data_IF_988446320647
#
_entry.id   IF_988446320647
#
_cell.length_a   1.000
_cell.length_b   1.000
_cell.length_c   1.000
_cell.angle_alpha   90.00
_cell.angle_beta   90.00
_cell.angle_gamma   90.00
#
_symmetry.space_group_name_H-M   'P 1'
#
loop_
_entity.id
_entity.type
_entity.pdbx_description
1 polymer ?
#
# COMPACT_ATOMS: atom_id res chain seq x y z
N UNK A 1 -47.70 -48.48 -24.66
CA UNK A 1 -47.47 -46.72 -24.64
C UNK A 1 -47.23 -46.77 -23.33
N UNK A 2 -45.83 -46.17 -22.64
CA UNK A 2 -45.51 -46.47 -21.09
C UNK A 2 -45.61 -44.76 -20.75
N UNK A 3 -46.15 -44.20 -19.99
CA UNK A 3 -46.54 -43.11 -19.53
C UNK A 3 -44.99 -42.78 -18.61
N UNK A 4 -44.18 -41.57 -18.77
CA UNK A 4 -43.37 -40.89 -18.38
C UNK A 4 -43.36 -39.92 -17.01
N UNK A 5 -43.12 -40.46 -15.68
CA UNK A 5 -43.83 -39.98 -14.32
C UNK A 5 -42.51 -38.69 -14.07
N UNK A 6 -42.62 -37.35 -14.80
CA UNK A 6 -41.57 -36.34 -13.85
C UNK A 6 -41.80 -36.39 -12.82
N UNK A 7 -40.80 -37.06 -11.90
CA UNK A 7 -40.25 -36.59 -10.52
C UNK A 7 -39.70 -35.02 -10.46
N UNK A 8 -40.45 -34.21 -9.88
CA UNK A 8 -40.16 -32.82 -9.79
C UNK A 8 -39.46 -33.25 -8.31
N UNK A 9 -38.19 -32.33 -8.35
CA UNK A 9 -37.18 -32.03 -7.10
C UNK A 9 -37.75 -30.53 -6.92
N UNK A 10 -37.89 -30.60 -5.76
CA UNK A 10 -37.98 -28.85 -5.01
C UNK A 10 -36.04 -28.37 -5.37
N UNK A 11 -36.37 -27.19 -5.78
CA UNK A 11 -34.97 -26.00 -6.11
C UNK A 11 -35.16 -25.59 -4.08
N UNK A 12 -33.78 -25.95 -3.29
CA UNK A 12 -33.67 -25.44 -2.50
C UNK A 12 -32.78 -24.18 -2.86
N UNK A 13 -33.89 -22.76 -2.17
CA UNK A 13 -33.46 -21.63 -2.04
C UNK A 13 -32.19 -21.48 -1.16
N UNK A 14 -30.96 -20.90 -1.17
CA UNK A 14 -30.10 -21.06 -0.28
C UNK A 14 -30.20 -19.24 -0.13
N UNK A 15 -30.53 -18.78 0.91
CA UNK A 15 -30.61 -17.82 1.85
C UNK A 15 -28.85 -17.22 1.84
N UNK A 16 -28.56 -16.14 1.07
CA UNK A 16 -27.37 -15.86 1.38
C UNK A 16 -27.56 -15.04 2.45
N UNK A 17 -26.55 -15.02 3.35
CA UNK A 17 -26.50 -13.95 4.63
C UNK A 17 -26.20 -12.87 4.02
N UNK A 18 -26.35 -11.60 3.50
CA UNK A 18 -25.95 -10.46 3.17
C UNK A 18 -25.28 -9.64 4.49
N UNK A 19 -23.71 -9.87 4.45
CA UNK A 19 -23.18 -9.32 5.52
C UNK A 19 -22.96 -7.63 5.30
N UNK A 20 -23.28 -6.84 5.38
CA UNK A 20 -23.47 -5.66 5.49
C UNK A 20 -22.07 -4.93 5.04
N UNK A 21 -21.29 -4.48 4.45
CA UNK A 21 -19.86 -3.76 4.38
C UNK A 21 -20.13 -2.86 5.70
N UNK A 22 -18.87 -3.10 6.14
CA UNK A 22 -18.66 -2.05 7.32
C UNK A 22 -19.32 0.06 6.69
N UNK A 23 -20.15 0.26 7.53
CA UNK A 23 -19.61 1.62 7.07
C UNK A 23 -18.65 2.83 7.75
N UNK A 24 -18.28 2.09 8.22
CA UNK A 24 -16.78 2.75 9.33
C UNK A 24 -15.47 1.92 9.29
N UNK A 25 -14.63 2.34 8.91
CA UNK A 25 -12.76 1.78 8.84
C UNK A 25 -12.83 1.18 10.45
N UNK A 26 -12.05 -0.33 10.33
CA UNK A 26 -11.72 -1.31 11.01
C UNK A 26 -10.46 -0.73 12.08
N UNK A 27 -10.45 -0.54 13.35
CA UNK A 27 -9.08 -0.06 13.75
C UNK A 27 -8.46 -1.17 13.74
N UNK A 28 -7.46 -0.71 12.72
CA UNK A 28 -6.06 -1.60 12.85
C UNK A 28 -4.55 -1.05 12.66
N UNK A 29 -3.39 -1.66 12.69
CA UNK A 29 -1.96 -0.90 12.35
C UNK A 29 -1.47 -1.39 11.12
N UNK A 30 -0.63 -0.20 10.38
CA UNK A 30 -0.20 -1.00 9.56
C UNK A 30 -0.63 -0.68 8.13
N UNK A 31 -1.89 0.52 8.59
CA UNK A 31 -2.81 1.05 7.41
C UNK A 31 -1.72 1.54 6.08
N UNK A 32 -2.21 1.43 4.96
CA UNK A 32 -1.65 2.10 4.21
C UNK A 32 -2.30 3.39 4.26
N UNK A 33 -1.60 4.31 3.52
CA UNK A 33 -2.74 5.58 3.13
C UNK A 33 -1.78 6.43 1.94
N UNK A 34 -2.75 7.43 1.65
CA UNK A 34 -2.26 8.50 0.58
C UNK A 34 -3.59 9.70 0.72
N UNK A 35 -3.06 10.65 0.23
CA UNK A 35 -4.19 12.22 -0.07
C UNK A 35 -3.99 12.16 -1.20
N UNK A 36 -5.20 13.14 -1.93
CA UNK A 36 -5.27 13.61 -3.26
C UNK A 36 -6.34 14.69 -3.22
N UNK A 37 -5.91 16.47 -3.06
CA UNK A 37 -6.72 16.57 -3.06
C UNK A 37 -7.26 16.46 -1.67
N UNK A 38 -8.91 16.81 -1.37
CA UNK A 38 -9.45 17.10 -0.63
C UNK A 38 -10.42 15.49 0.24
N UNK A 39 -9.41 14.18 -0.39
CA UNK A 39 -9.57 12.92 0.22
C UNK A 39 -8.28 12.02 0.69
N UNK A 40 -8.33 11.66 2.10
CA UNK A 40 -7.48 11.17 2.76
C UNK A 40 -7.62 9.41 2.50
N UNK A 41 -7.04 8.91 2.22
CA UNK A 41 -7.45 7.05 1.40
C UNK A 41 -6.66 6.75 2.81
N UNK A 42 -7.43 5.31 3.13
CA UNK A 42 -6.62 4.67 3.81
C UNK A 42 -7.20 2.68 3.30
N UNK A 43 -6.20 1.93 3.43
CA UNK A 43 -6.04 0.66 3.00
C UNK A 43 -5.30 -0.36 3.91
N UNK A 44 -6.05 -1.83 3.76
CA UNK A 44 -5.76 -3.01 4.37
C UNK A 44 -5.56 -2.20 5.92
N UNK A 45 -4.64 -3.14 6.42
CA UNK A 45 -3.49 -2.73 8.26
C UNK A 45 -4.18 -3.92 8.37
N UNK A 46 -3.85 -4.61 9.95
CA UNK A 46 -3.55 -5.24 10.31
C UNK A 46 -4.78 -5.14 11.80
N UNK A 47 -5.37 -6.17 12.24
CA UNK A 47 -5.46 -6.19 13.08
C UNK A 47 -5.44 -7.38 14.23
N UNK A 48 -5.62 -7.51 15.30
CA UNK A 48 -5.01 -8.50 16.46
C UNK A 48 -4.73 -10.36 15.64
N UNK A 49 -6.02 -10.29 14.61
CA UNK A 49 -6.04 -11.85 13.63
C UNK A 49 -6.25 -11.66 12.58
N UNK A 50 -6.21 -10.41 11.80
CA UNK A 50 -5.85 -10.75 10.26
C UNK A 50 -5.48 -9.33 9.74
N UNK A 51 -4.98 -9.38 8.65
CA UNK A 51 -5.04 -8.41 7.85
C UNK A 51 -6.57 -8.29 7.31
N UNK A 52 -6.74 -7.04 7.14
CA UNK A 52 -8.19 -6.44 6.33
C UNK A 52 -7.69 -5.90 5.26
N UNK A 53 -9.21 -6.31 4.40
CA UNK A 53 -9.20 -5.54 3.12
C UNK A 53 -9.99 -4.17 2.69
N UNK A 54 -10.27 -3.65 4.34
CA UNK A 54 -10.97 -2.42 3.76
C UNK A 54 -9.76 -1.64 3.43
N UNK A 55 -11.04 -0.83 2.17
CA UNK A 55 -10.45 0.53 1.78
C UNK A 55 -11.40 1.77 1.98
N UNK A 56 -10.93 2.72 2.41
CA UNK A 56 -11.81 3.93 2.43
C UNK A 56 -10.83 4.83 2.34
N UNK A 57 -12.20 6.06 2.25
CA UNK A 57 -11.69 7.64 2.20
C UNK A 57 -12.25 8.57 3.23
N UNK A 58 -11.91 9.44 3.68
CA UNK A 58 -12.24 10.54 4.30
C UNK A 58 -12.05 11.33 3.81
N UNK A 59 -13.47 12.31 3.24
CA UNK A 59 -13.82 13.32 2.53
C UNK A 59 -13.25 14.61 3.91
N UNK A 60 -12.04 15.19 3.31
CA UNK A 60 -11.51 16.36 4.54
C UNK A 60 -12.46 17.45 3.48
N UNK A 61 -12.65 17.51 2.61
CA UNK A 61 -14.05 18.89 2.05
C UNK A 61 -14.81 19.12 3.58
N UNK A 62 -15.37 18.13 4.14
CA UNK A 62 -16.76 18.47 4.76
C UNK A 62 -16.18 18.44 5.90
N UNK A 63 -16.83 19.51 6.85
CA UNK A 63 -17.05 19.08 8.52
C UNK A 63 -17.46 18.24 9.13
N UNK A 64 -16.81 17.24 9.70
CA UNK A 64 -17.32 16.20 10.51
C UNK A 64 -17.49 16.31 12.47
N UNK A 65 -18.18 15.81 13.25
CA UNK A 65 -18.22 15.78 14.27
C UNK A 65 -16.76 14.11 14.97
N UNK A 66 -16.91 14.41 15.80
CA UNK A 66 -15.60 13.41 16.20
C UNK A 66 -16.56 12.02 16.07
N UNK A 67 -17.69 11.26 16.58
CA UNK A 67 -17.92 10.40 16.59
C UNK A 67 -18.60 10.01 14.84
N UNK A 68 -18.39 11.01 14.10
CA UNK A 68 -19.02 10.69 12.88
C UNK A 68 -18.16 11.38 11.47
N UNK A 69 -16.78 10.83 11.31
CA UNK A 69 -15.98 10.94 10.46
C UNK A 69 -16.85 10.81 8.88
N UNK A 70 -16.70 11.78 8.26
CA UNK A 70 -16.96 11.55 6.53
C UNK A 70 -16.44 10.59 5.81
N UNK A 71 -16.25 9.36 6.72
CA UNK A 71 -16.29 8.18 5.64
C UNK A 71 -17.13 7.94 4.57
N UNK A 72 -15.85 7.60 3.57
CA UNK A 72 -16.50 6.82 2.00
C UNK A 72 -16.05 5.56 1.80
N UNK A 73 -16.84 4.09 1.86
CA UNK A 73 -16.42 3.03 1.59
C UNK A 73 -16.18 2.58 0.26
N UNK A 74 -14.81 2.58 0.27
CA UNK A 74 -14.44 1.79 -1.18
C UNK A 74 -14.44 0.58 -1.35
N UNK A 75 -14.52 0.14 -2.70
CA UNK A 75 -14.27 -1.54 -2.56
C UNK A 75 -13.01 -1.87 -2.39
N UNK A 76 -13.61 -3.26 -1.44
CA UNK A 76 -12.61 -3.94 -0.62
C UNK A 76 -11.27 -4.19 -1.88
N UNK A 77 -10.47 -4.38 -1.32
CA UNK A 77 -8.51 -4.52 -2.41
C UNK A 77 -8.30 -6.25 -1.85
N UNK A 78 -7.67 -6.53 -2.22
CA UNK A 78 -6.83 -7.70 -1.93
C UNK A 78 -6.59 -7.68 -0.69
N UNK A 79 -5.93 -9.00 -0.45
CA UNK A 79 -5.84 -8.83 1.28
C UNK A 79 -3.53 -8.52 0.93
N UNK A 80 -3.56 -7.69 1.79
CA UNK A 80 -1.69 -7.49 1.08
C UNK A 80 -1.45 -7.31 3.02
N UNK A 81 0.05 -7.98 3.01
CA UNK A 81 0.74 -7.68 4.44
C UNK A 81 1.10 -5.47 4.59
N UNK A 82 1.38 -5.49 5.67
CA UNK A 82 1.79 -3.91 5.61
C UNK A 82 1.93 -3.36 4.16
N UNK A 83 0.82 -2.96 3.59
CA UNK A 83 0.77 -2.29 2.25
C UNK A 83 1.31 -1.02 2.44
N UNK A 84 1.97 -0.37 1.93
CA UNK A 84 2.00 0.92 1.55
C UNK A 84 1.55 1.16 -0.19
N UNK A 85 1.19 2.82 0.16
CA UNK A 85 0.37 3.66 -1.04
C UNK A 85 0.54 5.02 -1.54
N UNK A 86 0.37 4.92 -2.69
CA UNK A 86 0.51 5.97 -3.73
C UNK A 86 -0.50 6.59 -4.24
N UNK A 87 -1.02 7.90 -4.79
CA UNK A 87 -2.21 8.12 -5.60
C UNK A 87 -1.39 8.49 -6.79
N UNK A 88 -1.75 8.71 -7.93
CA UNK A 88 -1.29 9.06 -9.60
C UNK A 88 -1.36 10.49 -9.23
N UNK A 89 -0.95 11.32 -9.72
CA UNK A 89 -1.46 12.95 -9.78
C UNK A 89 -2.38 13.37 -10.60
N UNK A 90 -2.77 12.46 -11.26
CA UNK A 90 -4.12 12.91 -11.69
C UNK A 90 -5.38 12.20 -10.70
N UNK A 91 -5.11 11.65 -9.41
CA UNK A 91 -6.37 11.17 -9.00
C UNK A 91 -7.03 9.70 -9.50
N UNK A 92 -6.38 8.99 -10.83
CA UNK A 92 -7.27 8.27 -11.31
C UNK A 92 -6.47 6.26 -10.92
N UNK A 93 -5.39 6.84 -9.94
CA UNK A 93 -5.14 5.39 -9.84
C UNK A 93 -4.37 5.14 -8.16
N UNK A 94 -4.95 4.71 -6.97
CA UNK A 94 -4.28 4.41 -6.06
C UNK A 94 -3.34 3.58 -6.16
N UNK A 95 -2.70 3.09 -6.12
CA UNK A 95 -1.79 1.76 -5.84
C UNK A 95 -1.36 1.20 -4.57
N UNK A 96 -1.22 0.08 -4.40
CA UNK A 96 -0.65 -0.24 -3.37
C UNK A 96 0.56 -1.47 -3.25
N UNK A 97 1.27 -0.97 -2.60
CA UNK A 97 3.04 -1.68 -2.84
C UNK A 97 2.92 -3.07 -1.78
N UNK A 98 3.35 -4.08 -1.80
CA UNK A 98 3.43 -5.03 -0.73
C UNK A 98 4.65 -4.70 0.12
N UNK A 99 4.52 -5.20 1.47
CA UNK A 99 6.08 -5.27 2.42
C UNK A 99 6.82 -7.14 2.07
N UNK A 100 5.78 -7.40 1.21
CA UNK A 100 6.77 -9.20 1.27
C UNK A 100 6.16 -9.46 -0.19
N UNK A 101 6.53 -10.97 -0.41
CA UNK A 101 5.86 -11.49 -1.63
C UNK A 101 4.59 -11.65 -1.76
N UNK A 102 3.69 -10.03 -2.60
CA UNK A 102 3.05 -9.95 -2.74
C UNK A 102 2.59 -9.59 -4.22
N UNK A 103 1.56 -9.53 -4.25
CA UNK A 103 1.03 -8.85 -5.98
C UNK A 103 1.07 -6.89 -5.40
N UNK A 104 1.43 -6.49 -6.13
CA UNK A 104 1.39 -5.21 -6.10
C UNK A 104 0.41 -4.95 -7.18
N UNK A 105 -0.94 -3.92 -5.97
CA UNK A 105 -2.18 -4.00 -6.68
C UNK A 105 -2.39 -2.16 -7.38
N UNK A 106 -3.38 -2.20 -8.34
CA UNK A 106 -3.80 -0.90 -8.59
C UNK A 106 -5.16 -0.57 -8.14
N UNK A 107 -5.57 0.57 -7.53
CA UNK A 107 -7.45 0.49 -7.81
C UNK A 107 -7.77 1.62 -8.82
N UNK A 108 -8.29 0.98 -9.87
CA UNK A 108 -8.48 2.55 -10.95
C UNK A 108 -10.12 2.87 -10.42
N UNK A 109 -9.99 4.24 -10.54
CA UNK A 109 -11.27 5.25 -9.76
C UNK A 109 -11.90 4.92 -10.91
N UNK A 110 -12.07 4.83 -11.75
CA UNK A 110 -13.14 5.09 -13.43
C UNK A 110 -13.85 3.98 -13.05
N UNK A 111 -13.08 3.10 -13.11
CA UNK A 111 -13.94 1.71 -13.27
C UNK A 111 -14.00 0.78 -11.34
N UNK A 112 -13.94 1.73 -10.67
CA UNK A 112 -14.04 0.91 -9.25
C UNK A 112 -13.85 -0.03 -8.96
N UNK A 113 -12.58 -0.69 -9.20
CA UNK A 113 -12.29 -2.00 -9.24
C UNK A 113 -10.51 -1.74 -9.27
N UNK A 114 -10.32 -3.10 -8.59
CA UNK A 114 -9.15 -3.88 -8.09
C UNK A 114 -8.16 -4.63 -9.27
N UNK A 115 -7.26 -4.12 -9.90
CA UNK A 115 -6.52 -4.63 -10.84
C UNK A 115 -4.80 -5.16 -10.72
N UNK A 116 -4.44 -5.83 -10.46
CA UNK A 116 -2.91 -6.43 -10.72
C UNK A 116 -2.11 -5.21 -11.17
N UNK A 117 -0.98 -4.60 -10.95
CA UNK A 117 -0.06 -3.73 -11.44
C UNK A 117 0.62 -4.76 -12.36
N UNK A 118 1.58 -4.15 -13.17
CA UNK A 118 2.24 -4.57 -14.21
C UNK A 118 3.61 -4.47 -13.50
N UNK A 119 3.95 -3.81 -12.74
CA UNK A 119 5.22 -3.98 -11.53
C UNK A 119 6.13 -5.03 -11.48
N UNK A 120 6.78 -5.75 -12.03
CA UNK A 120 7.84 -7.02 -11.59
C UNK A 120 8.53 -6.36 -10.53
N UNK A 121 7.92 -6.39 -9.55
CA UNK A 121 8.82 -6.26 -7.94
C UNK A 121 9.45 -7.59 -7.81
N UNK A 122 10.49 -7.72 -7.73
CA UNK A 122 11.60 -8.84 -7.65
C UNK A 122 12.31 -8.88 -6.43
N UNK A 123 12.29 -7.69 -5.74
CA UNK A 123 12.98 -7.72 -4.06
C UNK A 123 11.94 -7.97 -3.12
N UNK A 124 12.54 -9.62 -2.68
CA UNK A 124 12.12 -9.90 -1.78
C UNK A 124 12.75 -9.47 -0.80
N UNK A 125 11.91 -9.30 0.25
CA UNK A 125 12.04 -8.61 1.97
C UNK A 125 12.64 -7.47 1.69
N UNK A 126 11.59 -5.95 1.68
CA UNK A 126 12.22 -4.76 2.73
C UNK A 126 10.90 -4.63 3.75
N UNK A 127 10.70 -4.68 5.05
CA UNK A 127 9.97 -4.43 5.74
C UNK A 127 9.84 -3.02 5.98
N UNK A 128 10.11 -2.03 5.27
CA UNK A 128 9.68 -0.76 5.00
C UNK A 128 10.46 0.09 4.14
N UNK A 129 9.82 0.07 2.83
CA UNK A 129 10.04 1.56 1.75
C UNK A 129 9.28 2.82 1.75
N UNK A 130 9.46 3.81 2.51
CA UNK A 130 8.64 4.76 2.48
C UNK A 130 8.27 5.16 1.28
N UNK A 131 7.17 5.81 0.76
CA UNK A 131 6.81 6.42 -0.23
C UNK A 131 6.21 7.34 -0.61
N UNK A 132 6.68 8.21 -1.68
CA UNK A 132 5.86 9.54 -1.62
C UNK A 132 6.11 9.90 -3.38
N UNK A 133 5.34 11.36 -3.59
CA UNK A 133 5.26 11.20 -4.76
C UNK A 133 6.50 12.45 -4.99
N UNK A 134 7.44 12.06 -6.31
CA UNK A 134 8.21 13.20 -6.68
C UNK A 134 7.43 14.41 -7.56
N UNK A 135 8.03 15.50 -7.79
CA UNK A 135 7.47 16.89 -8.56
C UNK A 135 7.27 15.81 -9.85
N UNK A 136 8.10 15.30 -10.21
CA UNK A 136 7.44 14.26 -11.77
C UNK A 136 5.76 13.35 -11.79
N UNK A 137 5.72 13.41 -10.78
CA UNK A 137 4.65 12.99 -10.24
C UNK A 137 4.72 10.92 -10.10
N UNK A 138 5.92 10.47 -9.53
CA UNK A 138 6.56 9.57 -10.25
C UNK A 138 6.36 8.95 -8.21
N UNK A 139 5.73 7.80 -8.58
CA UNK A 139 6.13 7.07 -6.95
C UNK A 139 7.24 6.65 -6.55
N UNK A 140 8.17 7.55 -5.11
CA UNK A 140 9.15 7.68 -5.31
C UNK A 140 9.23 6.15 -4.01
N UNK A 141 10.03 4.86 -4.02
CA UNK A 141 10.26 4.06 -3.09
C UNK A 141 11.32 4.14 -2.59
N UNK A 142 11.88 4.05 -1.38
CA UNK A 142 13.20 4.38 -1.26
C UNK A 142 13.50 2.93 -0.69
N UNK A 143 14.47 1.52 -0.90
CA UNK A 143 14.64 0.49 -0.44
C UNK A 143 15.83 0.56 0.52
N UNK A 144 16.09 -0.03 1.81
CA UNK A 144 16.62 -0.09 2.62
C UNK A 144 16.79 -1.25 3.02
N UNK A 145 17.47 -2.73 2.01
CA UNK A 145 17.81 -3.95 2.64
C UNK A 145 18.54 -4.16 3.08
N UNK A 146 18.28 -5.26 4.08
CA UNK A 146 19.25 -5.65 4.87
C UNK A 146 19.74 -7.06 4.55
N UNK A 147 21.10 -8.16 4.49
CA UNK A 147 21.37 -9.37 4.34
C UNK A 147 20.90 -10.29 3.62
N UNK A 148 20.64 -9.44 2.16
CA UNK A 148 19.94 -10.62 1.29
C UNK A 148 21.37 -10.15 0.33
N UNK A 149 22.49 -11.09 -0.02
CA UNK A 149 23.18 -11.35 -1.07
C UNK A 149 22.77 -11.06 -2.16
N UNK A 150 23.32 -10.06 -3.05
CA UNK A 150 23.45 -9.88 -4.42
C UNK A 150 22.05 -8.94 -4.82
N UNK A 151 21.67 -8.07 -3.56
CA UNK A 151 20.89 -6.80 -3.54
C UNK A 151 21.62 -5.84 -3.22
N UNK A 152 21.60 -5.28 -3.95
CA UNK A 152 22.19 -3.24 -4.14
C UNK A 152 21.68 -3.16 -2.19
N UNK A 153 22.27 -2.93 -1.80
CA UNK A 153 21.63 -2.31 -0.54
C UNK A 153 22.09 -0.39 -0.93
N UNK A 154 21.13 0.62 -0.72
CA UNK A 154 21.04 1.80 -0.93
C UNK A 154 20.51 1.98 -2.34
N UNK A 155 19.64 1.37 -3.04
CA UNK A 155 18.41 2.19 -4.08
C UNK A 155 17.30 2.61 -3.70
N UNK A 156 16.63 3.55 -4.72
CA UNK A 156 15.29 4.24 -4.99
C UNK A 156 14.73 3.42 -6.25
N UNK A 157 13.40 3.33 -5.79
CA UNK A 157 12.47 3.02 -6.98
C UNK A 157 11.64 4.54 -7.54
N UNK A 158 11.89 4.54 -8.77
CA UNK A 158 10.66 5.10 -9.42
C UNK A 158 9.42 4.51 -10.27
N UNK A 159 8.82 4.49 -9.64
CA UNK A 159 7.55 3.71 -10.17
C UNK A 159 6.45 5.05 -10.93
N UNK A 160 6.34 4.75 -12.17
CA UNK A 160 5.29 5.56 -13.12
C UNK A 160 4.39 4.85 -13.25
N UNK A 161 2.90 5.73 -13.01
CA UNK A 161 1.91 5.14 -12.63
C UNK A 161 1.47 5.10 -14.16
N UNK A 162 1.81 6.10 -15.23
CA UNK A 162 1.62 5.88 -16.38
C UNK A 162 1.74 4.50 -17.47
N UNK A 163 2.94 4.22 -17.30
CA UNK A 163 3.48 2.67 -17.68
C UNK A 163 3.09 2.02 -16.72
N UNK A 164 2.72 1.90 -15.69
CA UNK A 164 3.01 0.75 -14.53
C UNK A 164 3.91 0.15 -14.60
N UNK A 165 5.00 0.49 -14.82
CA UNK A 165 6.93 0.29 -14.68
C UNK A 165 7.30 0.88 -13.52
N UNK A 166 8.56 0.27 -13.19
CA UNK A 166 9.24 0.83 -12.82
C UNK A 166 10.91 1.05 -13.02
N UNK A 167 11.81 2.29 -12.25
CA UNK A 167 13.59 2.18 -13.04
C UNK A 167 14.09 1.71 -11.19
N UNK A 168 14.87 1.19 -11.16
CA UNK A 168 15.62 1.24 -10.17
C UNK A 168 17.08 2.17 -10.31
N UNK A 169 16.96 3.00 -9.28
CA UNK A 169 18.70 3.69 -9.31
C UNK A 169 19.30 3.50 -7.86
N UNK A 170 20.17 4.06 -8.40
CA UNK A 170 21.36 3.82 -6.63
C UNK A 170 21.16 5.34 -6.21
N UNK A 171 21.26 5.07 -4.96
CA UNK A 171 20.68 6.57 -3.97
C UNK A 171 22.21 7.72 -4.37
N UNK A 172 21.59 8.83 -4.45
CA UNK A 172 23.03 9.42 -4.49
C UNK A 172 23.77 9.41 -3.45
N UNK A 173 24.86 8.97 -3.50
CA UNK A 173 25.90 9.06 -2.35
C UNK A 173 27.02 10.00 -2.56
N UNK A 174 26.88 11.09 -3.61
CA UNK A 174 27.76 11.80 -4.11
C UNK A 174 28.14 13.21 -2.93
N UNK A 175 29.53 13.37 -2.63
CA UNK A 175 29.90 14.15 -1.63
C UNK A 175 29.43 13.94 -0.16
N UNK A 176 28.58 12.43 0.23
CA UNK A 176 28.46 12.12 1.49
C UNK A 176 28.98 10.85 2.14
N UNK A 177 30.73 11.16 2.23
CA UNK A 177 31.31 9.79 2.50
C UNK A 177 30.55 9.36 3.99
N UNK A 178 30.34 8.18 4.08
CA UNK A 178 30.54 7.71 5.78
C UNK A 178 28.45 7.68 5.94
N UNK A 179 27.52 8.34 5.27
CA UNK A 179 26.40 8.41 5.72
C UNK A 179 25.69 7.31 4.61
N UNK A 180 25.08 6.00 4.91
CA UNK A 180 25.13 4.82 4.82
C UNK A 180 23.70 4.87 5.08
N UNK A 181 22.78 4.40 4.12
CA UNK A 181 21.08 4.57 4.43
C UNK A 181 20.73 3.40 5.03
N UNK A 182 20.63 2.91 5.92
CA UNK A 182 20.44 1.95 7.00
C UNK A 182 19.13 1.00 6.83
N UNK A 183 19.16 0.55 6.44
CA UNK A 183 17.67 -0.16 6.95
C UNK A 183 17.30 -0.33 8.21
N UNK A 184 15.73 0.51 7.87
CA UNK A 184 14.66 0.81 8.86
C UNK A 184 13.21 0.17 8.44
N UNK A 185 12.57 -0.33 9.67
CA UNK A 185 11.08 -0.50 9.77
C UNK A 185 10.21 0.85 10.02
N UNK A 186 9.25 1.04 9.52
CA UNK A 186 8.54 1.86 9.99
C UNK A 186 8.56 3.28 9.57
N UNK A 187 9.53 3.77 8.08
CA UNK A 187 10.22 5.10 7.55
C UNK A 187 8.97 5.65 7.05
N UNK A 188 9.12 6.79 7.20
CA UNK A 188 7.93 7.87 6.64
C UNK A 188 8.34 8.60 5.59
N UNK A 189 8.33 8.77 4.67
CA UNK A 189 8.78 9.67 3.62
C UNK A 189 7.21 10.93 3.18
N UNK A 190 8.16 11.98 3.02
CA UNK A 190 7.47 13.19 2.32
C UNK A 190 8.32 13.93 1.14
N UNK A 191 7.39 14.61 0.52
CA UNK A 191 8.02 15.09 -0.63
C UNK A 191 8.03 16.69 -0.35
N UNK A 192 9.38 17.31 -0.52
CA UNK A 192 9.65 18.61 -0.06
C UNK A 192 9.51 19.80 -1.41
N UNK A 193 8.24 20.12 -1.90
CA UNK A 193 8.63 21.12 -2.74
C UNK A 193 9.39 22.43 -3.21
N UNK A 194 9.54 22.73 -1.46
CA UNK A 194 10.74 23.90 -1.50
C UNK A 194 12.25 23.39 -1.68
N UNK A 195 12.41 22.32 -1.78
CA UNK A 195 14.00 21.59 -1.54
C UNK A 195 14.16 20.55 -2.55
N UNK A 196 12.73 20.38 -3.55
CA UNK A 196 12.74 19.50 -4.64
C UNK A 196 13.22 18.42 -4.43
N UNK A 197 13.01 17.47 -3.30
CA UNK A 197 13.70 16.28 -2.50
C UNK A 197 12.79 15.72 -1.67
N UNK A 198 12.87 14.21 -1.65
CA UNK A 198 11.68 13.44 -0.78
C UNK A 198 12.58 13.59 0.69
N UNK A 199 12.27 13.81 2.02
CA UNK A 199 12.43 13.86 2.98
C UNK A 199 12.20 12.77 3.67
N UNK A 200 12.79 11.78 4.62
CA UNK A 200 12.60 10.68 5.26
C UNK A 200 13.13 10.77 6.57
N UNK A 201 12.08 10.29 7.39
CA UNK A 201 12.43 9.96 8.98
C UNK A 201 11.53 9.07 9.74
N UNK A 202 12.55 8.83 10.84
CA UNK A 202 11.78 7.92 11.78
C UNK A 202 12.46 6.73 11.41
N UNK A 203 12.17 5.53 11.93
CA UNK A 203 12.04 4.08 11.88
C UNK A 203 13.08 3.43 12.89
N UNK A 204 12.72 2.49 13.07
CA UNK A 204 13.48 1.68 14.37
C UNK A 204 14.51 0.51 12.89
N UNK A 205 15.68 0.19 14.08
CA UNK A 205 16.54 -0.41 13.11
C UNK A 205 15.88 -2.24 13.53
N UNK A 206 15.99 -2.88 12.48
CA UNK A 206 15.87 -4.50 12.63
C UNK A 206 16.83 -5.33 14.11
N UNK A 207 15.76 -5.00 15.28
CA UNK A 207 16.62 -5.68 16.07
C UNK A 207 16.28 -7.39 16.14
N UNK A 208 16.98 -7.96 15.28
CA UNK A 208 16.82 -9.47 15.02
C UNK A 208 18.74 -9.71 14.60
N UNK A 209 20.03 -8.90 14.39
CA UNK A 209 21.16 -9.30 14.26
C UNK A 209 21.54 -9.15 15.23
N UNK A 210 21.73 -10.66 16.03
CA UNK A 210 22.82 -10.56 17.53
C UNK A 210 24.32 -10.30 17.10
N UNK A 211 24.87 -9.17 16.56
CA UNK A 211 26.19 -8.90 16.44
C UNK A 211 26.19 -6.67 16.73
N UNK A 212 26.58 -6.49 17.28
CA UNK A 212 27.11 -4.93 17.70
C UNK A 212 25.98 -4.28 17.67
N UNK A 213 25.71 -3.47 19.47
CA UNK A 213 26.44 -2.07 19.36
C UNK A 213 26.80 -2.50 21.34
N UNK A 214 27.48 -2.74 21.77
CA UNK A 214 28.30 -1.49 22.87
C UNK A 214 28.38 -0.43 22.36
N UNK A 215 28.17 0.50 23.18
CA UNK A 215 28.75 1.86 23.47
C UNK A 215 29.75 2.07 24.54
#
# INVERSE_FOLDING_TARGET
MRGLNILHLPTLLALSVVTTAPTVPVPSSRAAYARFKDKFYIFGGTTASTETRQFFALDLSKSWESESPAWINLPPGPQVSFPRAAISPDGKAFVSFPSSNGETHRFLFERTAWVPSKLNYQHAFSSAYPVTLGADGSAILVEGLQGVEGVDENVYILYSFETDRNVTLPLPTDGIEGIKYLPREGYKAVWSEHLQSAIFHGGSRHFGSPKDLTF
#
